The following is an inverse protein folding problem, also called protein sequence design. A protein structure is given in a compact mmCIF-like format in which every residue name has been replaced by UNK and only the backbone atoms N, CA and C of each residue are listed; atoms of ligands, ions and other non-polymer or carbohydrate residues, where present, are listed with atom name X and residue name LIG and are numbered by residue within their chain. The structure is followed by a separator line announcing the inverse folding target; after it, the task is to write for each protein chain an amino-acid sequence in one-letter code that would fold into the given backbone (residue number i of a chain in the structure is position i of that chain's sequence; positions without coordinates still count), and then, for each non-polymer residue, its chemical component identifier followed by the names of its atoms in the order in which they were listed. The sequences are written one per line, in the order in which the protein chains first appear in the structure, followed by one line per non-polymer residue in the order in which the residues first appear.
data_IF_297931737218
#
_entry.id   IF_297931737218
#
_cell.length_a   1.000
_cell.length_b   1.000
_cell.length_c   1.000
_cell.angle_alpha   90.00
_cell.angle_beta   90.00
_cell.angle_gamma   90.00
#
_symmetry.space_group_name_H-M   'P 1'
#
loop_
_entity.id
_entity.type
_entity.pdbx_description
1 polymer ?
#
# COMPACT_ATOMS: atom_id res chain seq x y z
N UNK A 1 -2.60 1.23 -17.71
CA UNK A 1 -1.44 2.58 -17.07
C UNK A 1 -0.82 2.95 -18.18
N UNK A 2 -0.25 2.12 -19.15
CA UNK A 2 0.65 2.84 -20.37
C UNK A 2 -0.26 2.84 -21.66
N UNK A 3 -0.32 3.81 -22.21
CA UNK A 3 -0.73 3.86 -23.45
C UNK A 3 -0.06 2.72 -24.40
N UNK A 4 -0.90 2.55 -25.84
CA UNK A 4 -0.32 1.57 -25.98
C UNK A 4 0.24 2.01 -27.20
N UNK A 5 0.82 3.05 -27.58
CA UNK A 5 1.26 3.99 -28.59
C UNK A 5 2.27 4.15 -27.94
N UNK A 6 2.13 4.72 -27.15
CA UNK A 6 3.44 5.63 -26.26
C UNK A 6 3.73 5.01 -24.66
N UNK A 7 4.33 3.47 -24.87
CA UNK A 7 4.72 3.62 -23.23
C UNK A 7 5.34 4.41 -21.71
N UNK A 8 5.40 5.71 -22.44
CA UNK A 8 6.55 6.93 -21.47
C UNK A 8 5.16 7.55 -20.86
N UNK A 9 3.75 7.00 -21.76
CA UNK A 9 2.62 8.06 -21.20
C UNK A 9 2.03 7.55 -20.35
N UNK A 10 1.37 8.05 -19.68
CA UNK A 10 0.16 7.53 -18.62
C UNK A 10 -1.46 7.69 -19.28
N UNK A 11 -1.71 6.67 -19.58
CA UNK A 11 -3.39 6.07 -20.04
C UNK A 11 -4.66 7.06 -19.39
N UNK A 12 -4.83 7.98 -19.57
CA UNK A 12 -5.85 8.69 -18.93
C UNK A 12 -7.17 8.47 -19.32
N UNK A 13 -7.90 7.34 -19.78
CA UNK A 13 -9.21 7.12 -20.42
C UNK A 13 -9.68 6.47 -19.09
N UNK A 14 -9.02 6.18 -17.83
CA UNK A 14 -9.27 5.09 -16.63
C UNK A 14 -10.35 6.17 -15.92
N UNK A 15 -10.78 7.59 -15.91
CA UNK A 15 -11.39 8.27 -15.45
C UNK A 15 -10.66 8.63 -13.92
N UNK A 16 -11.33 9.13 -13.11
CA UNK A 16 -10.78 9.98 -11.28
C UNK A 16 -10.99 8.85 -10.46
N UNK A 17 -11.87 7.96 -10.65
CA UNK A 17 -11.64 6.61 -10.10
C UNK A 17 -12.25 5.00 -9.96
N UNK A 18 -11.92 4.60 -9.59
CA UNK A 18 -12.60 2.40 -10.06
C UNK A 18 -13.85 2.31 -8.99
N UNK A 19 -14.98 1.90 -9.18
CA UNK A 19 -16.09 1.49 -8.06
C UNK A 19 -15.72 -0.01 -7.62
N UNK A 20 -15.29 -0.31 -6.53
CA UNK A 20 -15.30 -1.67 -6.03
C UNK A 20 -15.94 -1.81 -4.45
N UNK A 21 -16.05 -3.46 -4.83
CA UNK A 21 -17.10 -3.68 -3.69
C UNK A 21 -16.16 -4.95 -2.41
N UNK A 22 -16.69 -5.34 -1.58
CA UNK A 22 -16.47 -6.35 -0.97
C UNK A 22 -14.86 -7.43 -1.32
N UNK A 23 -15.59 -7.37 -2.87
CA UNK A 23 -14.81 -8.71 -3.19
C UNK A 23 -13.18 -7.85 -4.11
N UNK A 24 -13.56 -6.76 -4.65
CA UNK A 24 -12.96 -5.81 -4.55
C UNK A 24 -11.41 -5.36 -3.44
N UNK A 25 -12.00 -4.96 -2.95
CA UNK A 25 -11.57 -4.52 -1.63
C UNK A 25 -10.10 -5.73 -0.90
N UNK A 26 -10.73 -6.93 -0.86
CA UNK A 26 -10.21 -7.96 -0.32
C UNK A 26 -9.30 -8.57 -1.02
N UNK A 27 -9.86 -8.83 -2.65
CA UNK A 27 -8.92 -9.45 -3.59
C UNK A 27 -7.37 -9.50 -3.85
N UNK A 28 -6.66 -8.03 -3.38
CA UNK A 28 -5.53 -7.90 -3.29
C UNK A 28 -4.67 -8.24 -2.03
N UNK A 29 -5.66 -7.90 -0.84
CA UNK A 29 -5.06 -8.64 0.16
C UNK A 29 -5.07 -10.50 0.71
N UNK A 30 -6.05 -10.93 -0.24
CA UNK A 30 -6.04 -12.37 -0.26
C UNK A 30 -4.68 -12.73 -1.51
N UNK A 31 -4.72 -12.05 -2.18
CA UNK A 31 -3.76 -12.57 -3.33
C UNK A 31 -2.01 -12.27 -3.05
N UNK A 32 -2.12 -11.37 -2.42
CA UNK A 32 -0.55 -11.33 -1.16
C UNK A 32 -0.22 -12.42 -0.24
N UNK A 33 -1.31 -13.15 0.46
CA UNK A 33 -0.93 -14.38 1.35
C UNK A 33 -0.82 -15.62 0.73
N UNK A 34 0.39 -16.06 0.76
CA UNK A 34 1.05 -17.67 0.61
C UNK A 34 0.20 -18.53 0.97
N UNK A 35 -0.92 -18.84 1.21
CA UNK A 35 -1.32 -19.34 2.19
C UNK A 35 -2.66 -19.63 1.55
N UNK A 36 -3.49 -20.88 1.22
CA UNK A 36 -4.77 -21.21 1.25
C UNK A 36 -5.51 -20.87 1.68
N UNK A 37 -5.15 -20.66 3.53
CA UNK A 37 -5.96 -20.39 4.67
C UNK A 37 -6.04 -19.01 4.37
N UNK A 38 -6.87 -18.09 3.97
CA UNK A 38 -6.09 -16.60 4.13
C UNK A 38 -6.42 -16.07 5.19
N UNK A 39 -7.24 -16.72 6.26
CA UNK A 39 -7.53 -16.51 7.59
C UNK A 39 -6.25 -16.68 8.70
N UNK A 40 -5.53 -17.09 8.24
CA UNK A 40 -4.26 -17.21 8.79
C UNK A 40 -3.59 -15.92 9.15
N UNK A 41 -3.58 -15.03 7.87
CA UNK A 41 -3.39 -13.59 7.86
C UNK A 41 -4.34 -12.45 8.28
N UNK A 42 -5.75 -12.90 7.40
CA UNK A 42 -6.67 -11.98 7.72
C UNK A 42 -7.76 -12.42 8.47
N UNK A 43 -7.79 -11.74 9.65
CA UNK A 43 -9.06 -11.86 10.78
C UNK A 43 -10.01 -11.62 10.34
N UNK A 44 -11.55 -12.46 10.30
CA UNK A 44 -12.65 -12.45 9.64
C UNK A 44 -13.18 -11.05 10.08
N UNK A 45 -12.84 -10.72 11.36
CA UNK A 45 -13.65 -9.67 11.87
C UNK A 45 -12.93 -8.08 11.32
N UNK A 46 -11.72 -8.32 11.49
CA UNK A 46 -11.17 -7.39 10.64
C UNK A 46 -10.88 -7.07 9.34
N UNK A 47 -11.38 -8.15 8.52
CA UNK A 47 -11.81 -7.70 7.20
C UNK A 47 -13.45 -7.13 6.81
N UNK A 48 -14.08 -8.12 7.76
CA UNK A 48 -15.22 -7.16 7.89
C UNK A 48 -15.43 -5.73 8.67
N UNK A 49 -14.40 -5.75 9.18
CA UNK A 49 -13.97 -3.39 9.68
C UNK A 49 -13.92 -3.27 8.87
N UNK A 50 -12.76 -3.63 8.18
CA UNK A 50 -12.21 -3.07 6.66
C UNK A 50 -13.48 -2.75 5.89
N UNK A 51 -13.77 -3.89 5.27
CA UNK A 51 -14.96 -3.39 4.26
C UNK A 51 -16.12 -2.22 4.87
N UNK A 52 -16.43 -2.70 5.79
CA UNK A 52 -17.31 -1.83 6.46
C UNK A 52 -16.97 -0.45 6.29
N UNK A 53 -16.06 0.16 7.00
CA UNK A 53 -15.45 1.08 7.23
C UNK A 53 -15.04 2.02 5.51
N UNK A 54 -14.51 1.04 5.05
CA UNK A 54 -14.01 1.60 3.65
C UNK A 54 -15.72 1.93 2.67
N UNK A 55 -16.75 1.23 2.46
CA UNK A 55 -17.78 1.54 2.07
C UNK A 55 -18.64 2.69 2.45
N UNK A 56 -18.11 3.23 4.01
CA UNK A 56 -18.63 3.89 4.57
C UNK A 56 -18.15 5.71 4.58
N UNK A 57 -17.21 5.54 3.71
CA UNK A 57 -16.39 6.66 3.55
C UNK A 57 -16.83 7.51 1.74
N UNK A 58 -18.06 6.54 1.21
CA UNK A 58 -18.59 6.88 -0.11
C UNK A 58 -20.22 6.57 0.55
N UNK A 59 -20.60 8.30 0.52
CA UNK A 59 -22.56 8.24 0.75
C UNK A 59 -23.22 7.10 -0.34
N UNK A 60 -22.71 7.52 -1.19
CA UNK A 60 -23.51 6.67 -2.51
C UNK A 60 -23.08 4.88 -2.46
N UNK A 61 -22.35 4.50 -1.81
CA UNK A 61 -22.18 3.13 -1.58
C UNK A 61 -23.18 2.30 -1.68
N UNK A 62 -24.25 2.65 -0.82
CA UNK A 62 -25.56 1.56 -0.76
C UNK A 62 -26.33 1.79 -1.57
N UNK A 63 -26.14 2.82 -2.58
CA UNK A 63 -27.16 3.39 -3.36
C UNK A 63 -27.06 2.12 -5.04
N UNK A 64 -25.85 1.12 -4.50
CA UNK A 64 -25.13 0.12 -5.80
C UNK A 64 -25.31 -0.91 -5.21
N UNK A 65 -25.40 -2.42 -6.06
CA UNK A 65 -25.72 -3.69 -5.48
C UNK A 65 -24.71 -4.08 -6.43
N UNK A 66 -23.78 -5.09 -5.91
CA UNK A 66 -23.32 -5.22 -4.85
C UNK A 66 -23.16 -3.38 -3.97
N UNK A 67 -22.86 -3.23 -2.57
CA UNK A 67 -22.63 -1.91 -2.07
C UNK A 67 -21.15 -1.98 -2.68
N UNK A 68 -20.64 -0.50 -3.22
CA UNK A 68 -19.42 -0.65 -3.82
C UNK A 68 -18.88 1.13 -3.51
N UNK A 69 -17.69 1.43 -2.95
CA UNK A 69 -16.82 2.64 -2.87
C UNK A 69 -16.37 3.04 -3.92
N UNK A 70 -16.38 4.77 -4.38
CA UNK A 70 -15.52 4.77 -5.43
C UNK A 70 -14.22 5.31 -4.60
N UNK A 71 -12.92 3.99 -5.13
CA UNK A 71 -11.86 4.34 -4.76
C UNK A 71 -10.81 5.61 -5.96
N UNK A 72 -10.73 6.89 -5.39
CA UNK A 72 -9.88 7.26 -6.28
C UNK A 72 -8.07 6.68 -6.78
N UNK A 73 -7.95 7.07 -8.21
CA UNK A 73 -7.14 5.68 -8.88
C UNK A 73 -5.99 6.79 -9.10
N UNK A 74 -6.00 8.04 -8.47
CA UNK A 74 -4.36 8.82 -8.81
C UNK A 74 -3.21 8.24 -8.24
N UNK A 75 -3.03 7.19 -7.33
CA UNK A 75 -1.98 6.93 -7.42
C UNK A 75 -1.82 6.02 -8.27
N UNK A 76 -2.16 5.42 -9.67
CA UNK A 76 -1.63 5.17 -11.08
C UNK A 76 -0.75 5.78 -11.40
N UNK A 77 -0.90 7.42 -11.35
CA UNK A 77 -0.08 8.45 -11.91
C UNK A 77 1.23 8.53 -11.61
N UNK A 78 1.19 8.09 -10.54
CA UNK A 78 2.64 7.97 -9.39
C UNK A 78 3.34 6.80 -9.08
N UNK A 79 2.26 5.86 -9.63
CA UNK A 79 3.04 4.19 -9.50
C UNK A 79 4.00 4.16 -11.16
N UNK A 80 2.93 4.36 -11.73
CA UNK A 80 3.71 5.08 -13.18
C UNK A 80 5.01 5.83 -13.01
N UNK A 81 4.75 6.97 -12.89
CA UNK A 81 5.90 8.00 -12.38
C UNK A 81 7.25 7.40 -11.75
N UNK A 82 7.23 6.96 -10.98
CA UNK A 82 8.26 5.89 -10.37
C UNK A 82 8.57 4.80 -11.11
N UNK A 83 7.61 4.18 -11.66
CA UNK A 83 8.41 3.19 -12.49
C UNK A 83 9.20 3.32 -14.11
N UNK A 84 9.31 4.83 -14.10
CA UNK A 84 9.85 5.17 -14.97
C UNK A 84 11.69 6.12 -14.18
N UNK A 85 11.47 5.84 -12.92
CA UNK A 85 12.28 6.37 -12.52
C UNK A 85 12.41 7.98 -12.02
N UNK A 86 10.97 8.63 -12.24
CA UNK A 86 10.46 9.41 -12.00
C UNK A 86 10.42 9.91 -10.88
N UNK A 87 11.35 10.56 -9.47
CA UNK A 87 10.69 10.37 -8.05
C UNK A 87 9.62 11.40 -8.13
N UNK A 88 8.70 11.56 -6.87
CA UNK A 88 7.38 12.43 -6.93
C UNK A 88 7.97 13.23 -6.12
N UNK A 89 8.73 13.69 -5.30
CA UNK A 89 9.31 14.52 -4.28
C UNK A 89 11.13 13.63 -4.56
N UNK A 90 12.27 15.48 -4.03
CA UNK A 90 13.45 15.50 -3.62
C UNK A 90 13.48 14.79 -2.75
N UNK A 91 14.45 13.46 -2.23
CA UNK A 91 13.97 12.92 -0.77
C UNK A 91 15.51 13.84 -0.18
N UNK A 92 16.28 14.36 -1.33
CA UNK A 92 17.41 14.88 -0.06
C UNK A 92 16.70 16.55 0.73
N UNK A 93 15.59 16.56 0.50
CA UNK A 93 14.70 17.85 1.22
C UNK A 93 14.41 17.53 2.49
N UNK A 94 14.56 15.83 2.58
CA UNK A 94 13.87 15.43 3.89
C UNK A 94 14.89 15.82 5.33
N UNK A 95 14.79 16.31 6.21
CA UNK A 95 16.32 16.61 7.01
C UNK A 95 15.85 16.40 8.68
N UNK A 96 14.36 15.69 8.95
CA UNK A 96 14.10 14.66 9.86
C UNK A 96 14.66 13.11 10.08
N UNK A 97 14.59 12.85 11.01
CA UNK A 97 14.75 11.15 11.06
C UNK A 97 13.59 10.24 9.99
N UNK A 98 14.11 9.35 9.79
CA UNK A 98 12.77 8.55 8.91
C UNK A 98 13.14 7.41 9.37
N UNK A 99 11.71 6.40 9.75
CA UNK A 99 11.79 5.00 9.34
C UNK A 99 11.17 4.90 8.08
N UNK A 100 11.48 3.69 7.54
CA UNK A 100 10.97 3.05 6.24
C UNK A 100 11.12 2.02 6.06
N UNK A 101 9.55 1.14 6.58
CA UNK A 101 9.22 -0.42 6.61
C UNK A 101 8.31 -0.54 5.14
N UNK A 102 8.52 -2.14 5.06
CA UNK A 102 7.83 -2.74 4.18
C UNK A 102 7.78 -4.28 4.43
N UNK A 103 6.69 -4.78 4.22
CA UNK A 103 6.51 -6.07 4.15
C UNK A 103 6.80 -6.97 3.02
N UNK A 104 7.62 -8.29 3.16
CA UNK A 104 8.16 -9.24 2.66
C UNK A 104 7.47 -9.54 1.43
N UNK A 105 6.05 -9.94 1.57
CA UNK A 105 5.10 -10.45 0.58
C UNK A 105 4.13 -8.64 -0.60
N UNK A 106 4.96 -8.10 0.25
CA UNK A 106 4.18 -6.42 -0.59
C UNK A 106 4.50 -6.75 -2.29
N UNK A 107 2.99 -6.42 -2.99
CA UNK A 107 3.44 -6.84 -4.32
C UNK A 107 3.07 -5.70 -5.21
N UNK A 108 3.45 -3.88 -4.09
CA UNK A 108 3.52 -2.54 -4.60
C UNK A 108 4.55 -2.03 -4.40
N UNK A 109 5.24 -2.47 -3.39
CA UNK A 109 6.64 -2.06 -2.76
C UNK A 109 7.54 -3.10 -3.02
N UNK A 110 8.49 -2.77 -3.94
CA UNK A 110 9.75 -3.93 -4.23
C UNK A 110 10.93 -3.44 -3.19
N UNK A 111 11.75 -4.80 -3.07
CA UNK A 111 12.95 -4.40 -1.97
C UNK A 111 13.80 -3.13 -2.41
N UNK A 112 14.04 -3.66 -3.88
CA UNK A 112 14.76 -2.07 -4.51
C UNK A 112 14.24 -0.98 -4.52
N UNK A 113 12.90 -0.30 -4.01
CA UNK A 113 12.46 0.94 -3.62
C UNK A 113 12.74 1.76 -2.10
N UNK A 114 13.15 0.61 -0.92
CA UNK A 114 13.14 0.59 0.08
C UNK A 114 15.21 1.15 0.41
N UNK A 115 15.42 0.86 -0.43
CA UNK A 115 16.76 0.97 -0.32
C UNK A 115 17.12 2.04 -1.60
N UNK A 116 16.42 2.17 -2.47
CA UNK A 116 16.76 3.45 -3.25
C UNK A 116 16.35 4.88 -2.83
N UNK A 117 15.33 4.55 -1.68
CA UNK A 117 15.04 6.08 -0.77
C UNK A 117 15.51 6.18 -0.11
N UNK A 118 16.23 5.22 0.81
CA UNK A 118 17.21 5.29 2.00
C UNK A 118 18.77 5.98 1.38
N UNK A 119 18.68 5.35 0.17
CA UNK A 119 20.15 6.40 -0.63
C UNK A 119 19.92 7.65 -0.97
N UNK A 120 18.68 8.42 -1.24
CA UNK A 120 18.22 9.63 -1.47
C UNK A 120 18.10 10.30 -0.55
N UNK A 121 17.94 10.08 0.67
CA UNK A 121 17.83 10.66 2.03
C UNK A 121 18.71 11.47 2.94
N UNK A 122 20.10 11.69 1.55
CA UNK A 122 21.28 12.13 2.24
C UNK A 122 21.54 13.20 3.41
N UNK A 123 20.25 13.97 3.61
CA UNK A 123 19.93 15.40 4.52
C UNK A 123 19.24 14.46 5.72
N UNK A 124 19.03 13.35 5.96
CA UNK A 124 18.08 12.74 6.71
C UNK A 124 19.32 12.54 8.71
N UNK A 125 19.11 13.02 9.45
CA UNK A 125 19.91 12.65 10.45
C UNK A 125 20.05 11.12 10.85
N UNK A 126 18.94 10.32 10.78
CA UNK A 126 18.96 8.88 10.73
C UNK A 126 18.54 8.72 9.73
N UNK A 127 18.29 7.42 8.57
CA UNK A 127 17.63 6.63 8.09
C UNK A 127 17.36 4.82 8.74
N UNK A 128 16.42 4.21 9.06
CA UNK A 128 16.55 2.78 9.55
C UNK A 128 15.26 2.67 7.99
N UNK A 129 15.77 0.90 7.97
CA UNK A 129 15.04 -0.04 7.03
C UNK A 129 14.89 -0.52 7.82
N UNK A 130 13.04 -0.90 7.85
CA UNK A 130 12.97 -2.51 7.90
C UNK A 130 12.16 -3.22 7.01
N UNK A 131 12.31 -4.80 6.70
CA UNK A 131 11.48 -5.33 6.24
C UNK A 131 11.18 -6.63 6.73
N UNK A 132 9.81 -6.27 6.86
CA UNK A 132 9.11 -7.26 7.91
C UNK A 132 8.99 -8.43 7.63
N UNK A 133 9.20 -9.95 7.50
CA UNK A 133 9.23 -10.71 7.28
C UNK A 133 7.44 -11.80 7.21
N UNK A 134 7.46 -12.18 6.42
CA UNK A 134 5.84 -12.62 6.03
C UNK A 134 4.79 -11.44 6.11
N UNK A 135 4.86 -10.15 6.33
CA UNK A 135 4.09 -9.12 6.43
C UNK A 135 3.54 -8.68 4.59
N UNK A 136 2.31 -8.65 4.55
CA UNK A 136 1.90 -7.72 3.26
C UNK A 136 1.87 -6.19 2.51
N UNK A 137 1.58 -6.21 1.84
CA UNK A 137 0.94 -4.50 1.88
C UNK A 137 0.34 -4.52 2.84
N UNK A 138 -0.67 -5.11 3.29
CA UNK A 138 -2.08 -4.53 4.20
C UNK A 138 -1.21 -5.20 5.87
N UNK A 139 -0.08 -5.22 6.13
CA UNK A 139 0.16 -5.21 7.48
C UNK A 139 0.09 -4.81 8.30
N UNK A 140 -0.80 -3.39 8.40
CA UNK A 140 -1.47 -2.63 9.60
C UNK A 140 -2.81 -3.50 9.90
N UNK A 141 -3.16 -4.21 8.82
CA UNK A 141 -4.86 -5.08 9.61
C UNK A 141 -4.07 -6.83 8.97
N UNK A 142 -3.02 -7.03 8.85
CA UNK A 142 -2.62 -8.01 8.77
C UNK A 142 -2.58 -8.78 10.58
N UNK A 143 -2.54 -10.16 10.92
CA UNK A 143 -2.48 -10.52 12.19
C UNK A 143 -1.34 -10.53 12.68
N UNK A 144 -1.19 -10.20 14.23
CA UNK A 144 -0.33 -9.71 15.04
C UNK A 144 1.41 -10.79 14.39
N UNK A 145 1.30 -11.89 14.61
CA UNK A 145 2.63 -13.00 14.47
C UNK A 145 2.66 -12.94 12.82
N UNK A 146 1.63 -12.08 11.83
CA UNK A 146 2.26 -11.81 10.14
C UNK A 146 2.84 -10.83 10.29
N UNK A 147 3.24 -9.92 11.10
CA UNK A 147 4.12 -8.80 11.03
C UNK A 147 3.91 -7.49 11.75
N UNK A 148 2.13 -7.67 11.96
CA UNK A 148 1.64 -6.55 12.49
C UNK A 148 2.07 -5.97 13.72
N UNK A 149 2.66 -6.90 14.88
CA UNK A 149 3.18 -6.43 15.97
C UNK A 149 4.85 -6.00 15.34
N UNK A 150 5.07 -6.69 14.62
CA UNK A 150 7.04 -6.24 14.10
C UNK A 150 6.68 -4.79 13.99
N UNK A 151 5.57 -4.18 12.83
CA UNK A 151 5.47 -3.20 12.49
C UNK A 151 5.42 -2.10 13.34
N UNK A 152 4.01 -2.14 14.26
CA UNK A 152 3.97 -1.72 15.28
C UNK A 152 5.09 -1.03 16.35
N UNK A 153 5.33 -2.41 16.89
CA UNK A 153 7.12 -2.37 17.67
C UNK A 153 7.99 -1.16 16.96
N UNK A 154 8.73 -1.72 15.50
CA UNK A 154 9.67 -0.69 15.05
C UNK A 154 9.02 0.87 14.67
N UNK A 155 8.10 1.14 14.78
CA UNK A 155 7.37 2.74 14.88
C UNK A 155 7.48 2.98 16.25
N UNK A 156 6.96 2.24 17.56
CA UNK A 156 7.48 2.79 18.92
C UNK A 156 8.55 2.62 19.21
N UNK A 157 9.34 2.03 18.69
CA UNK A 157 11.19 1.90 19.10
C UNK A 157 11.83 2.95 18.58
N UNK A 158 11.36 3.43 17.09
CA UNK A 158 11.80 4.52 16.81
C UNK A 158 11.22 6.28 17.00
N UNK A 159 10.13 6.09 17.68
CA UNK A 159 9.90 7.19 18.50
C UNK A 159 10.24 7.35 19.97
N UNK A 160 11.19 6.26 20.44
CA UNK A 160 11.98 6.84 21.96
C UNK A 160 13.61 6.72 21.26
#
# INVERSE_FOLDING_TARGET
MQEKENPEQFDRHAGGYHIVDRSGLLRRWDASIPSADKTEWCDPAVADAYVWQTLGTDPTASTRNPPSVRIPIGYQVDAFNLSLGRPLFAAKHIRVPVLIERGELDFWSRPADLSALARDLINSPKVRTVMIKGGTHYLFLDRPEHGMSQFVSEVLNFLT
#
